data_IF_730137225239
#
_entry.id   IF_730137225239
#
_cell.length_a   1.000
_cell.length_b   1.000
_cell.length_c   1.000
_cell.angle_alpha   90.00
_cell.angle_beta   90.00
_cell.angle_gamma   90.00
#
_symmetry.space_group_name_H-M   'P 1'
#
loop_
_entity.id
_entity.type
_entity.pdbx_description
1 polymer ?
#
# COMPACT_ATOMS: atom_id res chain seq x y z
N UNK A 1 7.73 -0.85 -26.08
CA UNK A 1 5.70 -0.92 -25.26
C UNK A 1 6.01 -1.70 -24.60
N UNK A 2 5.81 -1.64 -23.02
CA UNK A 2 5.10 -2.38 -21.96
C UNK A 2 3.92 -3.68 -22.88
N UNK A 3 4.43 -4.82 -22.90
CA UNK A 3 3.55 -5.62 -23.45
C UNK A 3 2.08 -5.60 -22.46
N UNK A 4 0.40 -5.66 -23.11
CA UNK A 4 -0.15 -5.99 -22.39
C UNK A 4 0.12 -7.28 -20.91
N UNK A 5 0.48 -8.41 -21.79
CA UNK A 5 1.18 -9.58 -20.87
C UNK A 5 2.25 -8.83 -19.98
N UNK A 6 2.96 -8.18 -19.98
CA UNK A 6 3.99 -7.49 -19.09
C UNK A 6 3.15 -6.37 -17.61
N UNK A 7 2.26 -5.92 -17.90
CA UNK A 7 1.29 -5.54 -17.03
C UNK A 7 0.71 -6.73 -16.53
N UNK A 8 0.00 -7.41 -16.46
CA UNK A 8 -0.53 -8.37 -15.95
C UNK A 8 0.50 -9.33 -15.27
N UNK A 9 1.76 -9.65 -15.64
CA UNK A 9 2.92 -10.50 -14.88
C UNK A 9 3.24 -9.28 -13.82
N UNK A 10 3.34 -8.40 -13.80
CA UNK A 10 3.79 -6.99 -12.89
C UNK A 10 2.50 -7.04 -11.57
N UNK A 11 1.67 -7.04 -12.74
CA UNK A 11 0.33 -7.17 -11.26
C UNK A 11 0.29 -8.26 -10.69
N UNK A 12 0.00 -9.45 -11.47
CA UNK A 12 0.23 -10.84 -10.31
C UNK A 12 1.50 -11.15 -9.71
N UNK A 13 2.40 -10.07 -9.89
CA UNK A 13 3.95 -10.42 -8.57
C UNK A 13 3.58 -9.34 -7.71
N UNK A 14 2.82 -8.52 -8.23
CA UNK A 14 2.65 -7.52 -6.83
C UNK A 14 1.42 -8.07 -6.10
N UNK A 15 0.53 -8.44 -6.22
CA UNK A 15 -0.39 -9.17 -5.97
C UNK A 15 0.26 -10.47 -4.67
N UNK A 16 1.06 -11.22 -5.44
CA UNK A 16 1.49 -12.49 -4.93
C UNK A 16 2.43 -12.29 -3.45
N UNK A 17 2.75 -10.48 -3.80
CA UNK A 17 4.21 -10.32 -3.08
C UNK A 17 2.83 -10.15 -1.84
N UNK A 18 2.05 -9.12 -2.45
CA UNK A 18 0.79 -7.83 -1.10
C UNK A 18 0.29 -9.15 -0.08
N UNK A 19 0.13 -10.57 -0.89
CA UNK A 19 -0.53 -11.34 -0.13
C UNK A 19 0.35 -12.53 0.75
N UNK A 20 1.53 -12.43 0.20
CA UNK A 20 3.00 -12.79 1.36
C UNK A 20 3.06 -12.25 2.96
N UNK A 21 2.65 -10.79 2.15
CA UNK A 21 3.08 -9.35 3.40
C UNK A 21 2.05 -9.54 4.22
N UNK A 22 0.41 -9.59 3.70
CA UNK A 22 -0.53 -9.59 4.33
C UNK A 22 -0.56 -10.84 5.65
N UNK A 23 -0.11 -11.99 4.85
CA UNK A 23 -0.16 -13.29 5.58
C UNK A 23 0.91 -12.95 6.79
N UNK A 24 2.05 -12.46 6.69
CA UNK A 24 3.65 -12.41 7.61
C UNK A 24 2.81 -11.24 8.74
N UNK A 25 1.79 -10.07 8.14
CA UNK A 25 1.51 -9.09 9.04
C UNK A 25 -0.06 -9.86 9.67
N UNK A 26 -0.47 -11.38 9.52
CA UNK A 26 -1.60 -12.13 10.06
C UNK A 26 -0.77 -12.83 11.19
N UNK A 27 0.19 -13.28 10.72
CA UNK A 27 0.97 -14.49 11.62
C UNK A 27 1.75 -13.20 13.11
N UNK A 28 2.40 -12.42 12.39
CA UNK A 28 2.67 -11.59 13.42
C UNK A 28 1.48 -11.31 14.69
N UNK A 29 0.78 -10.70 14.00
CA UNK A 29 -1.03 -10.47 14.86
C UNK A 29 -1.23 -11.80 15.64
N UNK A 30 -1.55 -12.39 15.25
CA UNK A 30 -1.57 -14.00 16.13
C UNK A 30 -0.95 -14.54 17.25
N UNK A 31 0.43 -14.00 17.06
CA UNK A 31 1.70 -14.53 17.61
C UNK A 31 1.62 -13.51 18.97
N UNK A 32 1.53 -12.37 18.29
CA UNK A 32 1.11 -10.98 19.64
C UNK A 32 -0.05 -10.96 20.29
N UNK A 33 -1.05 -11.65 19.77
CA UNK A 33 -2.74 -12.00 19.96
C UNK A 33 -2.77 -10.71 20.06
N UNK A 34 -2.78 -9.86 19.21
CA UNK A 34 -3.23 -8.20 18.67
C UNK A 34 -3.47 -8.22 17.32
N UNK A 35 -4.66 -7.87 17.02
CA UNK A 35 -5.29 -7.79 15.75
C UNK A 35 -5.04 -6.54 15.13
N UNK A 36 -5.39 -5.62 16.41
CA UNK A 36 -4.94 -3.87 15.92
C UNK A 36 -3.38 -3.89 15.17
N UNK A 37 -2.40 -4.70 14.93
CA UNK A 37 -1.16 -4.19 14.45
C UNK A 37 -1.64 -4.46 12.87
N UNK A 38 -2.57 -4.86 12.64
CA UNK A 38 -2.71 -4.85 11.12
C UNK A 38 -2.91 -3.08 10.55
N UNK A 39 -3.39 -2.21 11.73
CA UNK A 39 -3.54 -1.15 11.48
C UNK A 39 -2.08 -0.13 11.07
N UNK A 40 -0.56 -1.17 11.42
CA UNK A 40 0.16 -0.86 11.72
C UNK A 40 0.81 -1.18 10.01
N UNK A 41 0.61 -2.43 9.94
CA UNK A 41 0.97 -3.07 8.33
C UNK A 41 0.18 -2.39 7.00
N UNK A 42 -1.35 -1.49 7.64
CA UNK A 42 -1.88 -1.28 6.33
C UNK A 42 -1.20 0.16 5.24
N UNK A 43 -0.85 0.89 6.08
CA UNK A 43 0.25 1.73 4.95
C UNK A 43 1.30 1.32 4.18
N UNK A 44 2.23 0.56 5.11
CA UNK A 44 3.40 -0.03 4.33
C UNK A 44 3.32 -0.90 2.89
N UNK A 45 1.92 -2.04 3.09
CA UNK A 45 1.36 -2.96 2.29
C UNK A 45 0.96 -1.98 1.09
N UNK A 46 0.81 -0.60 0.74
CA UNK A 46 0.73 0.03 -0.39
C UNK A 46 2.35 0.42 -1.00
N UNK A 47 2.98 0.35 0.27
CA UNK A 47 4.43 0.84 -0.26
C UNK A 47 5.39 -0.66 -1.15
N UNK A 48 4.47 -1.84 -0.62
CA UNK A 48 5.41 -3.03 -1.13
C UNK A 48 4.67 -3.10 -2.78
N UNK A 49 3.33 -2.65 -2.63
CA UNK A 49 2.49 -3.04 -4.04
C UNK A 49 3.52 -1.98 -4.76
N UNK A 50 4.01 -0.40 -4.58
CA UNK A 50 4.84 0.57 -5.07
C UNK A 50 5.99 -0.07 -5.71
N UNK A 51 7.28 -0.66 -4.57
CA UNK A 51 8.15 -1.10 -4.67
C UNK A 51 8.40 -2.52 -5.98
N UNK A 52 7.28 -3.14 -5.34
CA UNK A 52 7.17 -4.59 -6.33
C UNK A 52 6.78 -3.95 -7.58
N UNK A 53 6.19 -3.62 -7.77
CA UNK A 53 5.48 -3.31 -9.20
C UNK A 53 6.59 -2.27 -9.91
N UNK A 54 7.19 -1.23 -9.50
CA UNK A 54 8.14 -0.53 -9.94
C UNK A 54 9.36 -0.91 -10.37
N UNK A 55 9.73 -2.74 -9.53
CA UNK A 55 11.21 -2.76 -9.40
C UNK A 55 10.76 -4.20 -10.85
N UNK A 56 9.68 -5.05 -10.72
CA UNK A 56 9.21 -5.83 -11.61
C UNK A 56 9.43 -4.74 -12.80
N UNK A 57 8.97 -3.71 -13.61
CA UNK A 57 8.91 -2.86 -14.56
C UNK A 57 10.44 -2.46 -15.00
N UNK A 58 11.19 -2.16 -14.02
CA UNK A 58 12.99 -1.79 -14.42
C UNK A 58 13.34 -3.32 -14.68
N UNK A 59 12.82 -4.32 -13.77
CA UNK A 59 13.27 -6.13 -14.56
C UNK A 59 12.87 -6.63 -16.00
N UNK A 60 11.95 -6.22 -16.76
CA UNK A 60 11.30 -6.33 -17.56
C UNK A 60 11.90 -5.16 -19.16
N UNK A 61 11.98 -3.91 -18.40
CA UNK A 61 12.15 -3.10 -19.26
C UNK A 61 13.40 -2.28 -19.26
N UNK A 62 14.23 -2.64 -18.39
CA UNK A 62 15.66 -1.94 -17.91
C UNK A 62 15.52 -0.30 -18.30
N UNK A 63 14.40 -0.18 -18.04
CA UNK A 63 14.13 1.42 -17.49
C UNK A 63 13.27 1.76 -16.67
N UNK A 64 13.63 3.08 -15.83
CA UNK A 64 12.27 3.59 -14.82
C UNK A 64 12.45 5.04 -15.03
N UNK A 65 10.97 5.60 -14.86
CA UNK A 65 10.59 6.68 -14.98
C UNK A 65 10.12 7.28 -13.90
N UNK A 66 10.36 8.74 -14.31
CA UNK A 66 10.47 9.86 -13.17
C UNK A 66 8.58 9.62 -12.65
N UNK A 67 8.15 9.45 -13.20
CA UNK A 67 6.31 9.41 -12.59
C UNK A 67 6.20 8.15 -11.43
N UNK A 68 7.39 6.83 -12.14
CA UNK A 68 7.55 5.80 -11.32
C UNK A 68 7.77 6.01 -10.04
N UNK A 69 9.01 7.29 -9.77
CA UNK A 69 9.73 7.14 -8.84
C UNK A 69 8.71 7.93 -7.90
N UNK A 70 8.21 9.45 -8.70
CA UNK A 70 7.65 10.26 -7.89
C UNK A 70 6.40 9.42 -7.26
N UNK A 71 5.88 8.70 -7.97
CA UNK A 71 4.57 8.24 -7.36
C UNK A 71 4.87 7.19 -6.20
N UNK A 72 5.76 6.08 -5.80
CA UNK A 72 6.70 5.54 -5.48
C UNK A 72 7.11 5.83 -4.08
N UNK A 73 7.66 7.43 -4.10
CA UNK A 73 7.98 7.84 -2.98
C UNK A 73 7.46 8.97 -2.44
N UNK A 74 6.16 9.15 -2.69
CA UNK A 74 4.79 9.93 -2.35
C UNK A 74 4.08 8.77 -1.46
N UNK A 75 3.83 7.62 -1.98
CA UNK A 75 3.49 6.49 -1.25
C UNK A 75 4.34 6.05 0.06
N UNK A 76 5.52 6.30 -0.07
CA UNK A 76 6.69 5.44 0.84
C UNK A 76 7.14 6.56 1.79
N UNK A 77 6.74 7.97 1.77
CA UNK A 77 6.30 9.04 2.55
C UNK A 77 5.01 8.69 3.90
N UNK A 78 3.66 9.03 3.03
CA UNK A 78 2.98 8.30 3.57
C UNK A 78 2.49 7.03 4.34
N UNK A 79 3.23 6.45 3.82
CA UNK A 79 3.45 4.63 4.35
C UNK A 79 3.81 5.20 5.61
N UNK A 80 5.07 5.61 5.50
CA UNK A 80 6.16 5.65 6.64
C UNK A 80 5.13 6.70 7.64
N UNK A 81 4.85 7.52 7.40
CA UNK A 81 3.94 8.41 8.67
C UNK A 81 2.86 7.68 9.18
N UNK A 82 2.27 6.66 8.62
CA UNK A 82 1.08 6.46 9.33
C UNK A 82 1.37 4.70 9.84
N UNK A 83 2.44 4.27 9.35
CA UNK A 83 2.77 3.26 10.08
C UNK A 83 3.32 3.87 11.28
N UNK A 84 4.27 4.81 11.34
CA UNK A 84 5.15 5.42 12.36
C UNK A 84 4.12 5.61 13.41
N UNK A 85 3.06 6.61 13.20
CA UNK A 85 1.82 7.24 13.98
C UNK A 85 1.26 6.43 14.75
N UNK A 86 0.85 5.45 13.95
CA UNK A 86 -0.46 4.00 15.00
C UNK A 86 0.55 3.57 15.73
N UNK A 87 2.02 3.18 15.15
CA UNK A 87 2.65 2.25 16.26
C UNK A 87 3.54 3.04 17.41
N UNK A 88 3.27 4.11 17.54
CA UNK A 88 3.84 4.95 18.89
C UNK A 88 2.47 5.21 19.36
N UNK A 89 1.45 5.44 18.45
CA UNK A 89 0.28 5.72 19.50
C UNK A 89 -0.37 4.85 19.89
N UNK A 90 -0.37 3.33 19.71
CA UNK A 90 -0.30 1.80 20.11
C UNK A 90 0.86 0.85 21.33
N UNK A 91 1.85 1.67 20.98
CA UNK A 91 2.83 0.62 21.40
C UNK A 91 2.79 1.44 23.27
N UNK A 92 3.20 -0.09 23.37
CA UNK A 92 2.68 -0.67 25.53
C UNK A 92 1.21 -0.61 25.55
N UNK A 93 0.90 -0.53 24.87
CA UNK A 93 -1.31 -0.46 24.72
C UNK A 93 -1.65 -1.96 24.53
N UNK A 94 -2.51 -2.43 25.44
CA UNK A 94 -3.17 -3.49 24.92
C UNK A 94 -3.66 -3.16 24.08
N UNK A 95 -4.41 -4.63 23.02
CA UNK A 95 -4.82 -4.83 21.63
C UNK A 95 -6.35 -3.46 21.83
N UNK A 96 -6.37 -3.30 20.95
CA UNK A 96 -7.39 -1.69 20.59
C UNK A 96 -8.99 -3.08 20.69
N UNK A 97 -10.00 -2.05 21.52
CA UNK A 97 -11.13 -2.25 22.11
C UNK A 97 -12.08 -3.08 21.05
N UNK A 98 -11.50 -2.63 19.50
CA UNK A 98 -12.50 -2.77 18.10
C UNK A 98 -12.49 -4.21 18.06
N UNK A 99 -10.83 -4.44 18.16
CA UNK A 99 -10.25 -5.71 17.60
C UNK A 99 -10.58 -6.94 18.48
N UNK A 100 -10.63 -6.14 19.78
CA UNK A 100 -10.95 -7.14 21.17
C UNK A 100 -12.54 -7.59 21.04
N UNK A 101 -13.17 -6.79 20.70
CA UNK A 101 -14.83 -7.12 20.75
C UNK A 101 -15.34 -8.03 19.25
N UNK A 102 -14.39 -7.36 18.13
CA UNK A 102 -14.53 -8.29 17.05
C UNK A 102 -14.10 -9.54 17.68
N UNK A 103 -12.96 -10.32 18.44
CA UNK A 103 -12.96 -11.41 18.73
C UNK A 103 -13.81 -12.00 19.82
N UNK A 104 -14.36 -11.10 20.73
CA UNK A 104 -15.12 -11.67 21.70
C UNK A 104 -16.58 -11.70 20.79
N UNK A 105 -17.23 -11.40 19.96
CA UNK A 105 -18.37 -11.52 19.44
C UNK A 105 -18.10 -12.72 18.31
N UNK A 106 -17.17 -12.88 18.46
CA UNK A 106 -17.16 -14.38 17.38
C UNK A 106 -16.69 -15.58 17.88
N UNK A 107 -16.56 -15.92 19.11
CA UNK A 107 -16.39 -17.02 20.12
C UNK A 107 -15.58 -17.94 19.48
N UNK A 108 -16.38 -18.81 18.47
CA UNK A 108 -15.00 -19.72 18.02
C UNK A 108 -14.35 -19.25 16.45
N UNK A 109 -13.13 -19.93 16.67
CA UNK A 109 -12.94 -19.81 15.05
C UNK A 109 -11.94 -18.42 14.92
N UNK A 110 -11.75 -17.92 15.85
CA UNK A 110 -11.23 -16.56 16.04
C UNK A 110 -9.73 -16.17 14.95
N UNK A 111 -9.14 -17.68 14.73
CA UNK A 111 -7.87 -17.43 14.12
C UNK A 111 -8.25 -17.09 12.72
N UNK A 112 -9.07 -18.01 12.25
CA UNK A 112 -9.90 -17.91 10.80
C UNK A 112 -10.72 -16.58 10.43
N UNK A 113 -11.47 -16.35 11.48
CA UNK A 113 -12.06 -14.84 10.93
C UNK A 113 -11.49 -14.14 11.25
N UNK A 114 -9.99 -14.16 12.08
CA UNK A 114 -9.52 -12.84 12.15
C UNK A 114 -8.75 -12.95 10.57
N UNK A 115 -8.21 -14.06 10.00
CA UNK A 115 -7.43 -13.72 8.84
C UNK A 115 -8.36 -13.45 7.56
N UNK A 116 -9.73 -13.72 7.66
CA UNK A 116 -10.13 -13.58 6.62
C UNK A 116 -10.85 -11.78 6.73
N UNK A 117 -11.25 -11.39 8.04
CA UNK A 117 -12.43 -10.28 8.35
C UNK A 117 -11.34 -9.39 8.56
N UNK A 118 -10.31 -9.15 8.74
CA UNK A 118 -9.25 -8.51 9.38
C UNK A 118 -8.03 -8.54 8.23
N UNK A 119 -7.57 -9.44 8.04
CA UNK A 119 -5.96 -9.19 7.09
C UNK A 119 -6.86 -9.10 5.99
N UNK A 120 -7.29 -10.47 5.30
CA UNK A 120 -7.76 -10.38 3.86
C UNK A 120 -8.52 -9.10 3.63
N UNK A 121 -9.58 -8.81 4.71
CA UNK A 121 -10.15 -7.38 3.88
C UNK A 121 -9.48 -6.53 3.92
N UNK A 122 -8.47 -5.87 4.67
CA UNK A 122 -7.59 -5.24 4.58
C UNK A 122 -6.56 -4.88 3.14
N UNK A 123 -6.07 -6.30 2.76
CA UNK A 123 -5.68 -6.56 1.81
C UNK A 123 -5.98 -6.53 0.93
N UNK A 124 -7.73 -6.69 0.25
CA UNK A 124 -8.55 -6.08 -0.43
C UNK A 124 -8.77 -5.22 -0.56
N UNK A 125 -8.96 -4.09 0.09
CA UNK A 125 -9.00 -2.61 0.08
C UNK A 125 -7.33 -2.19 -0.59
N UNK A 126 -6.34 -2.43 0.19
CA UNK A 126 -4.93 -2.22 -0.47
C UNK A 126 -5.05 -2.77 -2.12
N UNK A 127 -5.13 -3.56 -2.60
CA UNK A 127 -5.56 -4.17 -3.80
C UNK A 127 -6.48 -3.20 -4.48
N UNK A 128 -7.51 -2.75 -3.78
CA UNK A 128 -8.63 -2.01 -4.87
C UNK A 128 -8.00 -0.25 -4.69
N UNK A 129 -7.05 0.16 -3.90
CA UNK A 129 -6.92 1.30 -4.18
C UNK A 129 -5.80 1.48 -4.25
N UNK A 130 -4.52 0.40 -4.64
CA UNK A 130 -3.04 0.49 -5.16
C UNK A 130 -3.53 0.31 -6.83
N UNK A 131 -4.92 0.71 -7.14
CA UNK A 131 -5.23 0.38 -8.97
C UNK A 131 -4.25 2.06 -9.85
N UNK A 132 -4.15 2.83 -9.24
CA UNK A 132 -3.13 4.11 -9.82
C UNK A 132 -1.72 3.68 -9.35
N UNK A 133 -1.41 3.19 -8.47
CA UNK A 133 0.05 2.33 -8.22
C UNK A 133 0.09 1.66 -9.30
N UNK A 134 -0.25 0.82 -9.79
CA UNK A 134 -0.18 -0.51 -10.77
C UNK A 134 -0.13 0.13 -12.17
N UNK A 135 -1.28 1.13 -12.42
CA UNK A 135 -1.31 1.83 -14.11
C UNK A 135 0.04 2.86 -13.97
N UNK A 136 0.14 3.76 -13.33
CA UNK A 136 1.87 4.62 -13.08
C UNK A 136 2.66 3.37 -13.42
N UNK A 137 2.94 2.35 -12.83
CA UNK A 137 4.34 1.30 -12.45
C UNK A 137 4.47 0.50 -13.67
N UNK A 138 3.64 0.14 -13.73
CA UNK A 138 3.39 -0.84 -15.52
C UNK A 138 2.96 -0.57 -16.27
N UNK A 139 2.70 0.97 -16.94
CA UNK A 139 2.74 1.92 -17.96
C UNK A 139 3.97 2.10 -18.44
N UNK A 140 4.38 2.14 -19.98
CA UNK A 140 5.26 2.89 -20.60
C UNK A 140 4.55 4.30 -20.60
N UNK A 141 4.84 5.23 -19.68
CA UNK A 141 4.55 6.45 -19.71
C UNK A 141 5.14 7.08 -20.62
N UNK A 142 4.73 8.09 -21.31
CA UNK A 142 5.41 9.28 -22.53
C UNK A 142 6.38 10.01 -21.00
N UNK A 143 7.62 10.31 -22.03
CA UNK A 143 8.63 10.81 -21.82
C UNK A 143 8.17 12.20 -20.91
N UNK A 144 9.16 12.99 -19.87
CA UNK A 144 8.75 13.87 -19.25
C UNK A 144 9.86 14.84 -20.00
N UNK A 145 10.05 15.28 -21.43
CA UNK A 145 10.82 16.47 -21.86
C UNK A 145 10.73 17.94 -21.66
N UNK A 146 9.62 17.98 -21.15
CA UNK A 146 9.44 19.42 -20.67
C UNK A 146 7.89 19.41 -19.66
N UNK A 147 8.66 19.61 -18.06
CA UNK A 147 7.29 19.77 -17.11
C UNK A 147 6.56 20.60 -17.08
N UNK A 148 6.45 21.61 -17.95
CA UNK A 148 5.36 22.46 -18.49
C UNK A 148 4.35 22.36 -19.78
N UNK A 149 4.63 20.92 -20.20
CA UNK A 149 4.13 20.73 -20.99
C UNK A 149 2.72 19.60 -20.40
N UNK A 150 1.47 19.54 -21.55
CA UNK A 150 0.09 18.34 -20.67
C UNK A 150 0.60 17.64 -19.80
N UNK A 151 1.63 17.03 -20.40
CA UNK A 151 2.34 15.31 -19.33
C UNK A 151 3.01 15.87 -18.04
N UNK A 152 3.50 16.78 -18.00
CA UNK A 152 3.96 17.70 -16.81
C UNK A 152 2.86 18.41 -15.80
N UNK A 153 2.28 18.91 -16.44
CA UNK A 153 1.17 19.59 -15.61
C UNK A 153 0.08 18.73 -14.79
N UNK A 154 0.20 17.61 -15.58
CA UNK A 154 -0.78 15.98 -14.89
C UNK A 154 0.04 15.64 -13.97
N UNK A 155 1.44 15.68 -13.86
CA UNK A 155 2.12 14.98 -12.93
C UNK A 155 2.15 16.24 -11.51
N UNK A 156 2.37 17.27 -12.07
CA UNK A 156 2.35 18.41 -10.75
C UNK A 156 1.03 18.59 -10.12
N UNK A 157 -0.03 18.44 -11.16
CA UNK A 157 -1.28 18.22 -10.24
C UNK A 157 -1.34 17.40 -9.50
N UNK A 158 -1.44 16.16 -9.88
CA UNK A 158 -1.38 14.77 -9.24
C UNK A 158 -0.37 15.29 -7.40
N UNK A 159 0.47 15.04 -7.88
CA UNK A 159 1.62 15.88 -6.70
C UNK A 159 0.61 17.30 -5.57
N UNK A 160 0.08 17.99 -6.31
CA UNK A 160 -0.95 18.88 -5.25
C UNK A 160 -1.69 18.45 -4.32
N UNK A 161 -2.31 17.40 -5.34
CA UNK A 161 -3.78 16.62 -4.60
C UNK A 161 -3.12 15.89 -3.78
N UNK A 162 -2.20 15.30 -3.70
CA UNK A 162 -1.68 14.80 -3.24
C UNK A 162 -1.52 14.98 -1.65
N UNK A 163 -0.62 16.24 -1.87
CA UNK A 163 -0.11 17.12 -1.10
C UNK A 163 -1.13 17.65 -0.01
N UNK A 164 -2.45 18.29 -0.63
CA UNK A 164 -3.31 18.58 0.07
C UNK A 164 -4.10 17.23 0.71
N UNK A 165 -3.72 16.19 0.42
CA UNK A 165 -5.10 15.09 1.40
C UNK A 165 -3.77 14.81 2.30
N UNK A 166 -2.37 14.15 1.93
CA UNK A 166 -1.40 14.09 2.99
C UNK A 166 -1.53 15.21 4.34
N UNK A 167 -1.75 16.73 3.55
CA UNK A 167 -1.87 17.63 5.20
C UNK A 167 -2.99 17.70 5.60
N UNK A 168 -4.43 17.03 5.04
CA UNK A 168 -5.30 17.09 5.65
C UNK A 168 -5.27 15.83 6.87
N UNK A 169 -4.86 14.82 6.17
CA UNK A 169 -4.69 13.18 6.87
C UNK A 169 -3.40 14.12 8.30
N UNK A 170 -2.54 14.10 7.79
CA UNK A 170 -1.67 15.16 8.81
C UNK A 170 -2.14 15.91 9.80
N UNK A 171 -2.91 16.45 9.65
CA UNK A 171 -3.54 17.67 10.69
C UNK A 171 -5.32 17.12 11.66
N UNK A 172 -5.67 16.31 10.95
CA UNK A 172 -6.89 15.67 11.20
C UNK A 172 -6.03 14.47 12.17
N UNK A 173 -5.39 13.67 12.30
CA UNK A 173 -4.46 12.71 13.08
C UNK A 173 -4.00 12.86 14.34
#
# INVERSE_FOLDING_TARGET
MASIESMFLIIGFSVLFLFGYIFIAFIVGTIKKNNGLMDVFYGPGFFVVALVSIVFYFILNNTINFRQITITILVLIWSLRIATYVFIRNRGKPEDYRYKEMRERWGTNIVLKSFIRVYIFQGIVIFIVSFPIWFTNSSANPPLDNLLDFYGITLWLGVIIWLIGFLFETFGD
#
